data_IF_237333765748
#
_entry.id   IF_237333765748
#
_cell.length_a   1.000
_cell.length_b   1.000
_cell.length_c   1.000
_cell.angle_alpha   90.00
_cell.angle_beta   90.00
_cell.angle_gamma   90.00
#
_symmetry.space_group_name_H-M   'P 1'
#
loop_
_entity.id
_entity.type
_entity.pdbx_description
1 polymer ?
#
# COMPACT_ATOMS: atom_id res chain seq x y z
N UNK A 1 11.16 -2.47 -7.02
CA UNK A 1 10.52 -1.49 -6.70
C UNK A 1 8.98 -2.36 -6.62
N UNK A 2 8.08 -2.22 -5.69
CA UNK A 2 6.84 -2.95 -6.28
C UNK A 2 5.37 -1.50 -5.45
N UNK A 3 5.01 -1.30 -6.67
CA UNK A 3 3.85 -0.33 -6.57
C UNK A 3 2.36 -1.22 -6.39
N UNK A 4 1.76 -0.70 -5.89
CA UNK A 4 -0.19 -1.11 -5.15
C UNK A 4 -0.39 0.56 -6.15
N UNK A 5 -2.23 0.48 -6.36
CA UNK A 5 -2.95 0.98 -6.59
C UNK A 5 -4.16 0.15 -5.92
N UNK A 6 -4.76 1.40 -4.72
CA UNK A 6 -6.26 0.68 -4.56
C UNK A 6 -6.92 2.21 -4.61
N UNK A 7 -8.44 1.44 -4.92
CA UNK A 7 -8.97 2.07 -5.55
C UNK A 7 -10.53 2.11 -4.06
N UNK A 8 -10.86 3.92 -3.57
CA UNK A 8 -11.66 3.62 -2.71
C UNK A 8 -12.48 4.48 -2.46
N UNK A 9 -14.19 3.71 -2.33
CA UNK A 9 -14.90 4.72 -2.71
C UNK A 9 -15.02 5.86 -1.84
N UNK A 10 -15.39 6.97 -2.00
CA UNK A 10 -16.04 7.81 -0.76
C UNK A 10 -17.24 8.49 -0.91
N UNK A 11 -18.07 8.54 0.17
CA UNK A 11 -19.40 8.38 0.21
C UNK A 11 -19.61 9.90 -0.08
N UNK A 12 -20.80 10.47 -0.72
CA UNK A 12 -21.47 11.92 -1.08
C UNK A 12 -21.72 12.69 1.00
N UNK A 13 -21.88 11.79 1.37
CA UNK A 13 -22.09 12.74 2.60
C UNK A 13 -21.08 12.81 3.49
N UNK A 14 -19.98 12.51 3.09
CA UNK A 14 -18.50 13.41 3.73
C UNK A 14 -18.14 14.27 2.68
N UNK A 15 -18.89 14.90 1.54
CA UNK A 15 -18.31 15.93 0.50
C UNK A 15 -19.02 15.32 -1.27
N UNK A 16 -18.30 15.63 -1.93
CA UNK A 16 -18.26 15.56 -3.29
C UNK A 16 -18.44 14.20 -3.98
N UNK A 17 -18.04 13.25 -3.01
CA UNK A 17 -18.69 11.49 -3.25
C UNK A 17 -17.35 11.27 -4.59
N UNK A 18 -17.23 10.27 -4.97
CA UNK A 18 -16.55 9.64 -5.87
C UNK A 18 -15.29 8.47 -5.67
N UNK A 19 -14.57 8.22 -6.08
CA UNK A 19 -13.19 7.73 -6.13
C UNK A 19 -12.22 8.10 -5.59
N UNK A 20 -11.31 7.72 -4.61
CA UNK A 20 -10.00 8.09 -4.58
C UNK A 20 -9.13 7.25 -3.89
N UNK A 21 -7.98 7.63 -5.19
CA UNK A 21 -6.96 6.20 -5.47
C UNK A 21 -5.80 6.59 -4.88
N UNK A 22 -5.09 5.35 -3.88
CA UNK A 22 -3.65 5.25 -3.29
C UNK A 22 -2.99 4.82 -4.16
N UNK A 23 -1.39 5.56 -4.32
CA UNK A 23 -0.87 5.12 -5.54
C UNK A 23 0.18 4.61 -3.80
N UNK A 24 0.98 3.34 -3.75
CA UNK A 24 2.00 2.83 -2.99
C UNK A 24 2.93 2.55 -3.59
N UNK A 25 4.27 2.61 -3.26
CA UNK A 25 5.04 2.38 -3.61
C UNK A 25 6.30 1.74 -2.13
N UNK A 26 6.71 0.53 -2.24
CA UNK A 26 7.29 -0.33 -1.43
C UNK A 26 8.76 -0.51 -1.95
N UNK A 27 9.51 -0.30 -1.02
CA UNK A 27 11.27 -0.23 -1.74
C UNK A 27 12.05 -0.68 -0.86
N UNK A 28 12.36 -2.17 -0.86
CA UNK A 28 13.08 -2.42 0.46
C UNK A 28 14.60 -1.49 0.50
N UNK A 29 15.11 -1.57 1.26
CA UNK A 29 15.81 -0.64 1.76
C UNK A 29 17.34 -1.66 2.32
N UNK A 30 17.33 -2.66 3.29
CA UNK A 30 17.98 -3.23 4.15
C UNK A 30 17.58 -4.94 4.30
N UNK A 31 17.77 -5.70 4.92
CA UNK A 31 17.15 -6.51 5.63
C UNK A 31 16.30 -6.40 6.40
N UNK A 32 15.28 -6.72 6.47
CA UNK A 32 14.16 -6.24 7.43
C UNK A 32 13.32 -4.50 7.21
N UNK A 33 14.06 -3.52 5.85
CA UNK A 33 13.70 -2.50 6.08
C UNK A 33 13.29 -1.94 4.66
N UNK A 34 11.61 -1.59 4.74
CA UNK A 34 11.19 -1.34 3.91
C UNK A 34 10.64 -0.13 3.70
N UNK A 35 11.29 0.86 2.78
CA UNK A 35 10.60 2.27 2.67
C UNK A 35 9.01 2.31 2.18
N UNK A 36 7.93 3.03 2.89
CA UNK A 36 6.66 3.37 2.10
C UNK A 36 6.47 4.05 1.75
N UNK A 37 6.24 4.63 0.67
CA UNK A 37 5.19 5.58 0.23
C UNK A 37 3.79 5.46 -0.29
N UNK A 38 3.28 6.68 0.05
CA UNK A 38 1.58 6.22 -0.69
C UNK A 38 1.64 7.65 -1.06
N UNK A 39 0.84 8.09 -2.33
CA UNK A 39 0.01 9.57 -2.56
C UNK A 39 -1.35 8.77 -3.21
N UNK A 40 -1.87 9.82 -2.77
CA UNK A 40 -3.16 10.13 -2.22
C UNK A 40 -3.87 10.79 -2.97
N UNK A 41 -4.60 10.28 -4.27
CA UNK A 41 -4.81 10.45 -5.61
C UNK A 41 -6.42 10.75 -6.05
N UNK A 42 -6.59 12.28 -6.34
CA UNK A 42 -8.24 12.49 -6.61
C UNK A 42 -8.23 13.39 -7.94
N UNK A 43 -9.05 13.11 -8.98
CA UNK A 43 -9.22 13.58 -10.13
C UNK A 43 -10.36 14.68 -9.90
N UNK A 44 -10.60 16.00 -9.71
CA UNK A 44 -11.44 17.02 -9.51
C UNK A 44 -10.78 18.13 -9.89
N UNK A 45 -11.97 18.71 -10.37
CA UNK A 45 -11.77 20.28 -11.11
C UNK A 45 -12.79 20.93 -11.06
N UNK A 46 -12.45 22.38 -11.01
CA UNK A 46 -13.34 23.52 -10.59
C UNK A 46 -13.72 24.03 -8.63
N UNK A 47 -14.74 24.06 -8.61
CA UNK A 47 -14.50 24.21 -6.97
C UNK A 47 -14.94 22.99 -6.09
N UNK A 48 -15.06 22.14 -6.81
CA UNK A 48 -15.00 20.73 -5.90
C UNK A 48 -13.15 20.31 -5.67
N UNK A 49 -12.15 21.01 -6.56
CA UNK A 49 -10.83 20.60 -6.03
C UNK A 49 -10.41 21.36 -4.56
N UNK A 50 -11.09 23.01 -4.58
CA UNK A 50 -10.91 23.59 -3.17
C UNK A 50 -11.50 23.28 -2.51
N UNK A 51 -12.69 22.65 -1.93
CA UNK A 51 -13.62 21.59 -1.08
C UNK A 51 -12.58 20.42 -0.80
N UNK A 52 -12.05 19.87 -1.77
CA UNK A 52 -11.30 18.70 -1.56
C UNK A 52 -9.68 18.86 -1.03
N UNK A 53 -9.19 19.77 -1.37
CA UNK A 53 -8.04 20.50 -0.55
C UNK A 53 -8.41 20.73 0.68
N UNK A 54 -9.79 21.85 1.19
CA UNK A 54 -9.98 22.16 2.38
C UNK A 54 -10.37 20.81 3.15
N UNK A 55 -10.70 20.01 2.98
CA UNK A 55 -11.62 18.64 3.16
C UNK A 55 -10.40 18.03 3.73
N UNK A 56 -9.45 17.68 2.99
CA UNK A 56 -8.31 16.91 3.45
C UNK A 56 -7.01 17.51 4.11
N UNK A 57 -7.17 18.69 3.61
CA UNK A 57 -5.54 18.95 5.02
C UNK A 57 -6.35 19.17 6.42
N UNK A 58 -7.84 19.87 6.41
CA UNK A 58 -8.24 19.77 7.73
C UNK A 58 -8.77 19.03 9.01
N UNK A 59 -9.27 17.53 7.86
CA UNK A 59 -9.51 16.34 8.32
C UNK A 59 -9.37 14.76 8.13
N UNK A 60 -9.01 14.73 6.79
CA UNK A 60 -8.43 13.74 6.46
C UNK A 60 -7.03 13.54 6.36
N UNK A 61 -6.26 14.16 6.31
CA UNK A 61 -4.85 13.67 6.45
C UNK A 61 -4.51 13.11 7.70
N UNK A 62 -4.84 13.68 8.89
CA UNK A 62 -4.70 13.47 10.38
C UNK A 62 -5.22 11.79 10.26
N UNK A 63 -5.99 11.71 9.69
CA UNK A 63 -6.76 9.94 9.54
C UNK A 63 -6.19 9.14 9.20
N UNK A 64 -5.51 9.26 7.66
CA UNK A 64 -4.67 8.33 6.49
C UNK A 64 -3.61 8.33 7.48
N UNK A 65 -2.94 9.59 8.06
CA UNK A 65 -1.55 9.21 8.67
C UNK A 65 -1.87 8.10 10.26
N UNK A 66 -2.73 8.07 10.65
CA UNK A 66 -2.94 7.38 11.68
C UNK A 66 -3.28 5.70 11.41
N UNK A 67 -4.03 5.89 10.16
CA UNK A 67 -4.02 4.46 10.02
C UNK A 67 -2.85 4.18 9.81
N UNK A 68 -1.84 4.38 8.78
CA UNK A 68 -0.60 4.02 8.40
C UNK A 68 0.14 4.01 9.76
N UNK A 69 -0.03 4.72 10.57
CA UNK A 69 1.01 5.05 11.97
C UNK A 69 0.34 3.17 12.67
N UNK A 70 -0.46 3.21 12.71
CA UNK A 70 -1.21 2.01 13.51
C UNK A 70 -1.03 1.00 12.68
N UNK A 71 -0.47 0.49 11.12
CA UNK A 71 -0.05 -0.41 10.79
C UNK A 71 1.17 -0.49 10.30
N UNK A 72 2.32 0.61 10.67
CA UNK A 72 3.88 0.47 11.00
C UNK A 72 4.23 0.02 11.92
N UNK A 73 3.23 0.31 13.43
CA UNK A 73 3.24 -0.62 14.99
C UNK A 73 3.03 -1.98 14.84
N UNK A 74 1.94 -1.97 14.34
CA UNK A 74 2.08 -3.24 14.21
C UNK A 74 2.67 -4.33 13.64
N UNK A 75 3.51 -3.78 12.11
CA UNK A 75 4.47 -4.69 11.52
C UNK A 75 5.84 -4.76 12.09
N UNK A 76 5.91 -3.43 12.53
CA UNK A 76 7.45 -3.37 13.71
C UNK A 76 7.25 -4.28 14.96
N UNK A 77 5.91 -5.01 15.81
CA UNK A 77 6.06 -5.12 16.41
C UNK A 77 6.24 -6.93 16.23
N UNK A 78 6.07 -7.55 14.91
CA UNK A 78 5.96 -8.65 14.35
C UNK A 78 7.35 -9.28 14.50
N UNK A 79 7.24 -10.56 14.77
CA UNK A 79 8.16 -11.46 15.38
C UNK A 79 8.95 -11.91 13.89
N UNK A 80 10.41 -11.93 13.73
CA UNK A 80 10.91 -12.13 12.34
C UNK A 80 10.63 -13.28 12.09
N UNK A 81 10.23 -14.06 12.74
CA UNK A 81 9.44 -15.47 12.28
C UNK A 81 7.90 -15.41 12.44
N UNK A 82 7.11 -14.70 12.46
CA UNK A 82 5.70 -14.15 12.11
C UNK A 82 4.93 -14.91 11.01
N UNK A 83 6.01 -15.29 10.18
CA UNK A 83 5.05 -15.59 8.48
C UNK A 83 5.25 -17.51 8.90
N UNK A 84 6.25 -17.98 9.38
CA UNK A 84 6.20 -19.20 9.77
C UNK A 84 4.87 -19.70 10.61
N UNK A 85 4.12 -19.35 11.19
CA UNK A 85 2.86 -19.38 12.43
C UNK A 85 1.82 -18.61 11.56
N UNK A 86 1.71 -18.34 10.45
CA UNK A 86 0.51 -17.78 10.27
C UNK A 86 -0.65 -18.97 9.70
N UNK A 87 -1.33 -18.94 9.88
CA UNK A 87 -2.65 -19.40 9.29
C UNK A 87 -3.55 -18.45 8.40
N UNK A 88 -3.51 -18.56 7.06
CA UNK A 88 -4.10 -18.20 6.00
C UNK A 88 -5.27 -18.42 5.60
N UNK A 89 -6.31 -17.53 5.29
CA UNK A 89 -7.73 -18.29 5.59
C UNK A 89 -7.73 -18.26 3.78
N UNK A 90 -9.13 -18.94 3.69
CA UNK A 90 -9.44 -18.31 2.43
C UNK A 90 -9.90 -17.02 1.93
N UNK A 91 -9.54 -15.80 2.75
CA UNK A 91 -9.95 -14.52 2.22
C UNK A 91 -8.17 -13.86 1.99
N UNK A 92 -7.62 -14.49 2.18
CA UNK A 92 -6.13 -14.22 2.23
C UNK A 92 -5.74 -15.27 0.47
N UNK A 93 -5.97 -15.52 -0.12
CA UNK A 93 -5.97 -15.63 -1.77
C UNK A 93 -5.36 -14.66 -2.38
N UNK A 94 -5.27 -13.51 -1.90
CA UNK A 94 -4.39 -12.07 -2.76
C UNK A 94 -3.53 -12.41 -2.09
N UNK A 95 -2.80 -12.61 -1.03
CA UNK A 95 -1.45 -12.73 -0.24
C UNK A 95 -0.57 -13.69 -0.64
N UNK A 96 -1.89 -14.89 -0.90
CA UNK A 96 -0.88 -16.19 -1.56
C UNK A 96 -0.29 -16.02 -3.08
N UNK A 97 -1.58 -15.16 -4.12
CA UNK A 97 -1.21 -14.98 -5.00
C UNK A 97 0.28 -13.59 -5.19
N UNK A 98 0.15 -12.70 -4.93
CA UNK A 98 1.30 -11.91 -4.56
C UNK A 98 2.67 -12.34 -4.11
N UNK A 99 2.63 -13.64 -3.26
CA UNK A 99 4.27 -14.02 -2.90
C UNK A 99 4.48 -14.68 -3.73
N UNK A 100 3.80 -15.81 -4.46
CA UNK A 100 3.78 -16.73 -5.36
C UNK A 100 4.33 -15.85 -6.73
N UNK A 101 4.03 -14.63 -6.79
CA UNK A 101 4.58 -13.55 -7.70
C UNK A 101 5.73 -13.12 -7.71
N UNK A 102 5.67 -12.94 -6.34
CA UNK A 102 7.29 -12.09 -5.96
C UNK A 102 8.15 -13.50 -6.09
N UNK A 103 7.96 -14.37 -5.69
CA UNK A 103 8.76 -15.45 -5.52
C UNK A 103 9.26 -16.12 -7.10
N UNK A 104 8.33 -15.82 -7.98
CA UNK A 104 8.67 -16.10 -9.55
C UNK A 104 9.25 -15.25 -10.10
N UNK A 105 8.97 -14.08 -9.49
CA UNK A 105 10.23 -12.86 -10.35
C UNK A 105 11.47 -12.57 -10.01
N UNK A 106 11.80 -12.92 -8.41
CA UNK A 106 12.83 -12.63 -8.05
C UNK A 106 13.78 -13.63 -8.31
N UNK A 107 12.93 -15.26 -8.34
CA UNK A 107 13.57 -16.43 -9.25
C UNK A 107 14.25 -16.10 -10.84
N UNK A 108 13.36 -15.48 -11.10
CA UNK A 108 13.69 -14.65 -12.65
C UNK A 108 15.03 -13.65 -12.74
N UNK A 109 14.81 -13.23 -11.63
CA UNK A 109 15.84 -12.17 -11.79
C UNK A 109 17.56 -12.51 -11.13
N UNK A 110 17.65 -14.12 -10.33
CA UNK A 110 18.39 -14.40 -10.44
C UNK A 110 18.89 -15.37 -11.23
N UNK A 111 18.27 -16.19 -12.15
CA UNK A 111 18.49 -16.71 -12.99
C UNK A 111 19.25 -15.98 -13.79
N UNK A 112 18.57 -14.74 -14.35
CA UNK A 112 19.69 -13.96 -15.67
C UNK A 112 20.75 -13.67 -15.00
N UNK A 113 21.10 -12.63 -13.41
CA UNK A 113 22.22 -12.25 -13.43
C UNK A 113 23.14 -14.22 -13.38
N UNK A 114 22.98 -15.20 -12.66
CA UNK A 114 23.76 -16.25 -13.05
C UNK A 114 23.22 -17.05 -14.15
N UNK A 115 22.73 -16.75 -14.81
CA UNK A 115 22.65 -17.74 -16.10
C UNK A 115 23.71 -16.44 -17.24
N UNK A 116 24.35 -15.44 -17.41
CA UNK A 116 25.06 -14.75 -17.99
C UNK A 116 26.56 -14.43 -18.26
N UNK A 117 26.79 -15.86 -17.44
CA UNK A 117 28.60 -16.17 -17.04
C UNK A 117 29.04 -16.78 -17.97
#
# INVERSE_FOLDING_TARGET
IHTMLLEIPYPKTGGPGGNFTIVGAFVPQEKNVTGVFFWRCRKVSGWQRDTWRFLYKNRLEQRHWNVLEQDRVAVEAMEPNANQREFLYQHDTGIVRLRRRLKALGQAQVDRATGGA
#
